data_IF_635883144183
#
_entry.id   IF_635883144183
#
_cell.length_a   1.000
_cell.length_b   1.000
_cell.length_c   1.000
_cell.angle_alpha   90.00
_cell.angle_beta   90.00
_cell.angle_gamma   90.00
#
_symmetry.space_group_name_H-M   'P 1'
#
loop_
_entity.id
_entity.type
_entity.pdbx_description
1 polymer ?
#
# COMPACT_ATOMS: atom_id res chain seq x y z
N UNK A 1 -0.91 0.50 11.58
CA UNK A 1 -0.28 1.26 12.19
C UNK A 1 0.41 1.36 13.95
N UNK A 2 -0.52 0.94 14.37
CA UNK A 2 -0.26 1.03 15.64
C UNK A 2 1.08 -0.37 16.43
N UNK A 3 0.89 -1.10 15.64
CA UNK A 3 1.44 -2.33 16.07
C UNK A 3 2.85 -1.98 15.71
N UNK A 4 3.13 -1.33 14.16
CA UNK A 4 4.41 -1.39 13.83
C UNK A 4 5.08 -0.01 14.49
N UNK A 5 4.33 1.10 14.98
CA UNK A 5 4.98 2.24 15.35
C UNK A 5 5.48 1.12 16.89
N UNK A 6 4.87 0.56 17.94
CA UNK A 6 5.12 -0.02 18.48
C UNK A 6 6.67 -0.79 18.48
N UNK A 7 6.88 -1.65 17.32
CA UNK A 7 7.60 -1.98 17.01
C UNK A 7 9.14 -1.76 17.29
N UNK A 8 8.67 -0.78 16.66
CA UNK A 8 9.95 0.52 16.00
C UNK A 8 10.04 1.25 17.40
N UNK A 9 9.65 1.72 18.21
CA UNK A 9 9.88 1.97 19.75
C UNK A 9 10.15 0.99 20.53
N UNK A 10 10.17 -0.38 20.45
CA UNK A 10 10.95 -1.56 21.19
C UNK A 10 12.67 -1.53 21.08
N UNK A 11 12.86 -1.33 19.32
CA UNK A 11 13.48 -1.67 18.17
C UNK A 11 14.50 -0.63 18.86
N UNK A 12 14.01 1.01 18.87
CA UNK A 12 14.94 2.04 19.12
C UNK A 12 15.51 2.08 19.96
N UNK A 13 14.83 1.44 21.86
CA UNK A 13 14.92 1.05 22.54
C UNK A 13 16.05 0.02 23.07
N UNK A 14 15.51 -0.73 22.33
CA UNK A 14 16.91 -1.79 22.75
C UNK A 14 18.53 -1.75 21.83
N UNK A 15 18.39 -0.54 20.62
CA UNK A 15 19.59 -0.71 20.21
C UNK A 15 19.84 1.15 20.23
N UNK A 16 19.59 1.93 21.29
CA UNK A 16 19.92 2.98 22.13
C UNK A 16 19.79 4.19 20.73
N UNK A 17 18.65 4.00 19.98
CA UNK A 17 18.19 4.74 18.88
C UNK A 17 17.47 6.00 19.03
N UNK A 18 17.41 7.23 19.06
CA UNK A 18 16.47 8.35 19.13
C UNK A 18 15.66 8.58 17.55
N UNK A 19 13.90 8.37 18.36
CA UNK A 19 13.15 7.97 16.38
C UNK A 19 12.67 9.71 17.00
N UNK A 20 12.07 9.68 15.91
CA UNK A 20 10.72 10.73 15.72
C UNK A 20 10.08 10.22 14.55
N UNK A 21 8.53 9.70 15.14
CA UNK A 21 7.18 9.81 14.08
C UNK A 21 6.68 10.72 13.44
N UNK A 22 6.61 11.10 12.48
CA UNK A 22 6.07 11.76 11.39
C UNK A 22 4.80 11.33 10.71
N UNK A 23 3.47 11.66 10.06
CA UNK A 23 2.50 11.03 9.40
C UNK A 23 1.57 12.03 9.28
N UNK A 24 1.05 11.87 8.13
CA UNK A 24 -0.06 12.56 7.67
C UNK A 24 -1.21 12.28 8.63
N UNK A 25 -2.62 13.02 8.41
CA UNK A 25 -3.56 12.39 9.03
C UNK A 25 -5.00 11.84 8.29
N UNK A 26 -4.08 11.25 7.32
CA UNK A 26 -5.06 10.34 6.37
C UNK A 26 -3.88 9.25 5.34
N UNK A 27 -3.77 8.26 4.83
CA UNK A 27 -3.35 7.71 4.76
C UNK A 27 -2.65 7.86 2.98
N UNK A 28 -3.98 8.39 2.42
CA UNK A 28 -3.70 8.61 0.80
C UNK A 28 -3.22 10.41 1.04
N UNK A 29 -3.17 11.04 2.35
CA UNK A 29 -2.47 12.51 1.77
C UNK A 29 -0.79 12.57 1.71
N UNK A 30 -0.67 11.93 -0.13
CA UNK A 30 0.74 12.24 -0.49
C UNK A 30 1.28 13.73 -0.41
N UNK A 31 0.47 14.16 -0.56
CA UNK A 31 1.48 16.18 -0.47
C UNK A 31 1.83 16.51 0.53
N UNK A 32 1.15 15.97 1.69
CA UNK A 32 1.55 16.36 3.23
C UNK A 32 2.30 15.48 3.86
N UNK A 33 2.25 14.27 3.22
CA UNK A 33 3.36 13.07 3.24
C UNK A 33 4.83 13.72 2.88
N UNK A 34 4.90 13.95 1.56
CA UNK A 34 6.10 14.60 0.67
C UNK A 34 6.39 15.74 1.79
N UNK A 35 6.01 16.84 2.35
CA UNK A 35 6.12 17.57 3.32
C UNK A 35 6.76 17.64 4.27
N UNK A 36 6.27 16.18 5.28
CA UNK A 36 6.72 16.23 6.49
C UNK A 36 8.14 15.05 5.93
N UNK A 37 7.84 14.74 4.95
CA UNK A 37 9.23 13.83 4.62
C UNK A 37 10.45 15.10 4.06
N UNK A 38 10.35 15.97 3.47
CA UNK A 38 11.30 17.18 3.41
C UNK A 38 11.60 17.74 4.73
N UNK A 39 10.54 18.30 5.60
CA UNK A 39 11.21 18.60 7.06
C UNK A 39 12.27 17.50 7.54
N UNK A 40 11.88 16.32 7.67
CA UNK A 40 12.45 15.40 8.38
C UNK A 40 14.04 15.56 7.55
N UNK A 41 14.05 15.68 6.31
CA UNK A 41 15.67 15.37 5.30
C UNK A 41 16.02 16.74 6.19
N UNK A 42 16.14 18.05 6.06
CA UNK A 42 16.50 19.34 6.79
C UNK A 42 16.81 19.13 8.34
N UNK A 43 16.37 18.14 9.13
CA UNK A 43 16.79 18.04 10.23
C UNK A 43 17.68 17.23 10.30
N UNK A 44 18.23 16.86 9.51
CA UNK A 44 18.86 15.74 8.97
C UNK A 44 19.28 14.47 10.17
N UNK A 45 18.81 13.56 9.87
CA UNK A 45 18.95 12.14 10.79
C UNK A 45 20.19 11.58 9.89
N UNK A 46 20.32 10.34 10.56
CA UNK A 46 20.66 9.29 10.16
C UNK A 46 20.70 8.39 9.17
N UNK A 47 18.98 8.02 9.34
CA UNK A 47 18.18 7.30 8.53
C UNK A 47 17.05 8.10 9.05
N UNK A 48 16.24 7.60 7.60
CA UNK A 48 14.70 7.95 7.26
C UNK A 48 14.05 6.46 6.93
N UNK A 49 13.23 5.59 7.75
CA UNK A 49 12.41 4.47 8.06
C UNK A 49 10.95 4.91 7.34
N UNK A 50 10.46 4.27 6.52
CA UNK A 50 9.05 5.25 5.12
C UNK A 50 8.03 4.47 4.88
N UNK A 51 7.13 4.69 5.19
CA UNK A 51 6.31 3.81 4.15
C UNK A 51 5.35 4.90 3.23
N UNK A 52 5.87 5.06 1.71
CA UNK A 52 5.55 5.65 0.88
C UNK A 52 3.91 5.39 0.73
N UNK A 53 3.20 7.07 0.99
CA UNK A 53 1.63 6.59 0.30
C UNK A 53 2.37 6.87 -1.23
N UNK A 54 2.42 6.89 -1.86
CA UNK A 54 2.74 6.66 -3.52
C UNK A 54 4.04 5.93 -3.95
N UNK A 55 3.74 5.08 -4.96
CA UNK A 55 4.25 4.16 -5.75
C UNK A 55 5.23 5.38 -6.52
N UNK A 56 5.21 6.73 -7.04
CA UNK A 56 6.08 6.98 -7.97
C UNK A 56 6.03 8.88 -7.37
N UNK A 57 5.48 9.48 -6.41
CA UNK A 57 5.97 10.92 -5.99
C UNK A 57 6.95 11.20 -5.27
N UNK A 58 7.75 9.75 -4.75
CA UNK A 58 7.82 10.80 -3.27
C UNK A 58 9.14 9.87 -3.87
N UNK A 59 9.98 10.04 -4.90
CA UNK A 59 11.35 9.10 -5.41
C UNK A 59 12.05 10.04 -5.16
N UNK A 60 12.05 11.62 -6.18
CA UNK A 60 12.72 12.55 -5.82
C UNK A 60 12.82 13.77 -4.56
N UNK A 61 12.14 13.35 -3.86
CA UNK A 61 12.43 13.64 -2.70
C UNK A 61 13.52 12.33 -1.62
N UNK A 62 13.30 11.22 -2.12
CA UNK A 62 14.15 10.16 -1.36
C UNK A 62 15.21 10.49 -2.81
N UNK A 63 15.34 10.62 -3.35
CA UNK A 63 16.85 11.34 -3.95
C UNK A 63 18.23 12.16 -3.44
N UNK A 64 17.23 13.22 -3.24
CA UNK A 64 17.62 14.18 -2.62
C UNK A 64 18.35 14.07 -0.92
N UNK A 65 17.21 12.73 -0.71
CA UNK A 65 17.74 12.37 1.13
C UNK A 65 19.05 11.74 0.65
N UNK A 66 19.25 10.69 -0.17
CA UNK A 66 20.03 9.70 -0.55
C UNK A 66 21.58 10.95 -0.75
N UNK A 67 21.25 11.88 -1.42
CA UNK A 67 22.66 12.58 -1.62
C UNK A 67 22.88 13.25 -0.57
N UNK A 68 22.51 13.74 -0.12
CA UNK A 68 22.51 14.34 1.73
C UNK A 68 22.99 13.55 2.56
N UNK A 69 23.61 12.10 2.40
CA UNK A 69 24.00 10.83 2.92
C UNK A 69 23.12 10.06 3.99
N UNK A 70 21.71 10.43 3.95
CA UNK A 70 20.70 9.87 4.97
C UNK A 70 20.56 8.36 4.42
N UNK A 71 20.96 7.73 5.05
CA UNK A 71 20.13 6.10 4.96
C UNK A 71 19.13 5.83 4.60
N UNK A 72 18.21 5.26 3.81
CA UNK A 72 16.54 5.04 3.69
C UNK A 72 16.30 3.45 3.59
N UNK A 73 15.42 2.84 4.41
CA UNK A 73 14.60 1.99 4.00
C UNK A 73 13.05 1.98 4.36
N UNK A 74 12.65 1.25 3.71
CA UNK A 74 11.13 0.84 3.28
C UNK A 74 10.31 -0.08 4.33
N UNK A 75 9.37 0.45 4.77
CA UNK A 75 8.43 -0.38 5.56
C UNK A 75 7.14 -0.40 4.74
N UNK A 76 6.63 -1.58 5.06
CA UNK A 76 5.31 -2.01 4.74
C UNK A 76 4.96 -1.91 2.76
N UNK A 77 5.24 -0.47 2.33
CA UNK A 77 5.03 0.03 1.20
C UNK A 77 6.42 0.33 0.64
N UNK A 78 6.28 1.16 -0.74
CA UNK A 78 7.88 1.52 -1.24
C UNK A 78 7.51 2.75 -2.92
N UNK A 79 8.64 2.81 -3.38
CA UNK A 79 8.43 3.06 -4.39
C UNK A 79 9.25 2.70 -5.70
N UNK A 80 8.68 2.80 -7.16
CA UNK A 80 9.04 2.72 -8.30
C UNK A 80 10.63 2.66 -7.94
N UNK A 81 11.32 3.42 -7.78
CA UNK A 81 12.74 3.55 -8.06
C UNK A 81 13.10 2.65 -6.89
N UNK A 82 14.21 1.81 -7.02
CA UNK A 82 15.02 1.42 -5.68
C UNK A 82 16.35 2.32 -5.31
N UNK A 83 15.90 3.60 -4.03
CA UNK A 83 16.64 4.34 -4.00
C UNK A 83 17.03 3.99 -2.39
N UNK A 84 16.27 2.55 -1.64
CA UNK A 84 16.26 2.34 -0.57
C UNK A 84 17.81 1.44 -0.18
N UNK A 85 18.03 1.24 0.83
CA UNK A 85 19.20 0.29 1.60
C UNK A 85 18.67 -0.81 1.69
N UNK A 86 17.31 -0.94 2.62
CA UNK A 86 16.66 -2.23 2.89
C UNK A 86 15.01 -1.48 2.54
N UNK A 87 14.36 -3.29 2.64
CA UNK A 87 12.51 -3.29 2.38
C UNK A 87 11.87 -4.50 2.99
N UNK A 88 11.57 -4.07 4.15
CA UNK A 88 10.76 -4.98 4.77
C UNK A 88 9.00 -4.81 4.18
N UNK A 89 8.61 -5.84 3.53
CA UNK A 89 7.50 -5.76 3.27
C UNK A 89 6.44 -7.28 3.14
N UNK A 90 5.44 -6.97 2.74
CA UNK A 90 4.67 -8.34 2.55
C UNK A 90 4.89 -8.71 1.01
N UNK A 91 5.61 -9.77 0.26
CA UNK A 91 5.27 -10.36 -1.05
C UNK A 91 3.56 -9.85 -1.38
N UNK A 92 3.15 -8.56 -1.79
CA UNK A 92 1.99 -8.76 -2.39
C UNK A 92 1.45 -9.05 -3.30
N UNK A 93 2.15 -9.42 -4.62
CA UNK A 93 2.00 -9.55 -5.46
C UNK A 93 2.11 -11.40 -5.34
N UNK A 94 2.84 -11.90 -4.59
CA UNK A 94 2.19 -13.18 -4.50
C UNK A 94 0.83 -13.48 -3.45
N UNK A 95 1.01 -13.28 -2.65
CA UNK A 95 -0.12 -12.70 -1.88
C UNK A 95 -1.63 -12.86 -2.55
N UNK A 96 -1.41 -11.56 -3.59
CA UNK A 96 -2.67 -11.39 -4.63
C UNK A 96 -2.95 -12.65 -5.17
N UNK A 97 -1.96 -13.23 -6.09
CA UNK A 97 -2.03 -13.97 -6.83
C UNK A 97 -2.49 -15.71 -6.12
N UNK A 98 -2.00 -15.63 -5.01
CA UNK A 98 -2.58 -16.94 -3.94
C UNK A 98 -4.52 -16.62 -3.83
N UNK A 99 -4.64 -15.33 -3.44
CA UNK A 99 -6.32 -14.88 -3.29
C UNK A 99 -6.60 -14.93 -4.47
N UNK A 100 -6.05 -14.75 -6.10
CA UNK A 100 -6.73 -14.77 -7.01
C UNK A 100 -7.30 -16.40 -7.30
N UNK A 101 -6.21 -17.27 -7.52
CA UNK A 101 -6.15 -18.74 -7.48
C UNK A 101 -7.03 -19.25 -6.36
N UNK A 102 -7.39 -18.96 -5.73
CA UNK A 102 -8.34 -19.27 -4.92
C UNK A 102 -10.01 -18.75 -4.88
N UNK A 103 -9.67 -17.22 -5.66
CA UNK A 103 -11.19 -16.79 -5.97
C UNK A 103 -11.47 -17.56 -7.49
N UNK A 104 -10.75 -17.97 -7.97
CA UNK A 104 -10.83 -18.88 -9.28
C UNK A 104 -10.95 -20.47 -9.07
N UNK A 105 -11.23 -21.00 -7.57
CA UNK A 105 -11.73 -22.17 -7.97
C UNK A 105 -13.02 -22.27 -7.29
N UNK A 106 -13.63 -20.88 -7.17
CA UNK A 106 -14.96 -20.87 -6.59
C UNK A 106 -15.71 -19.90 -7.69
N UNK A 107 -15.52 -19.24 -8.69
CA UNK A 107 -16.01 -18.66 -9.61
C UNK A 107 -16.17 -19.51 -10.50
N UNK A 108 -17.51 -19.48 -11.75
CA UNK A 108 -17.85 -19.60 -12.76
C UNK A 108 -17.49 -18.57 -13.93
N UNK A 109 -17.43 -19.04 -15.03
CA UNK A 109 -16.95 -18.16 -16.49
C UNK A 109 -17.59 -16.89 -16.62
N UNK A 110 -18.58 -16.86 -16.28
CA UNK A 110 -19.39 -15.86 -16.14
C UNK A 110 -19.65 -14.74 -14.96
N UNK A 111 -19.09 -15.42 -14.17
CA UNK A 111 -19.37 -14.78 -12.53
C UNK A 111 -18.49 -13.15 -12.49
N UNK A 112 -19.11 -12.27 -12.12
CA UNK A 112 -18.75 -10.60 -11.71
C UNK A 112 -17.82 -10.49 -10.64
N UNK A 113 -17.12 -9.85 -10.49
CA UNK A 113 -15.88 -9.32 -9.57
C UNK A 113 -15.79 -8.14 -9.43
N UNK A 114 -15.68 -7.62 -8.46
CA UNK A 114 -15.42 -6.49 -8.08
C UNK A 114 -14.28 -6.06 -6.86
N UNK A 115 -13.25 -5.15 -7.07
CA UNK A 115 -12.28 -5.11 -5.98
C UNK A 115 -12.36 -3.82 -5.44
N UNK A 116 -12.22 -4.13 -3.75
CA UNK A 116 -12.42 -2.86 -2.84
C UNK A 116 -10.94 -2.70 -2.26
N UNK A 117 -10.18 -1.81 -3.05
CA UNK A 117 -8.50 -1.53 -2.87
C UNK A 117 -8.60 -0.66 -1.32
N UNK A 118 -7.19 -0.45 -0.84
CA UNK A 118 -7.22 0.32 -0.25
C UNK A 118 -6.74 1.93 -0.39
N UNK A 119 -5.58 2.03 -1.18
CA UNK A 119 -5.43 3.71 -1.17
C UNK A 119 -4.91 3.47 -2.95
N UNK A 120 -5.06 4.40 -3.51
CA UNK A 120 -4.68 4.46 -5.16
C UNK A 120 -3.62 4.79 -5.17
N UNK A 121 -2.74 3.85 -5.91
CA UNK A 121 -1.24 3.97 -6.45
C UNK A 121 -0.22 3.91 -5.02
N UNK A 122 -0.99 3.23 -4.07
CA UNK A 122 0.57 3.18 -3.17
C UNK A 122 0.68 1.67 -3.70
N UNK A 123 2.27 0.79 -3.63
CA UNK A 123 2.84 -0.20 -3.86
C UNK A 123 1.81 -1.88 -3.67
N UNK A 124 1.39 -1.07 -2.40
CA UNK A 124 0.46 -2.37 -1.90
C UNK A 124 -0.23 -2.78 -2.60
N UNK A 125 -0.97 -1.75 -2.95
CA UNK A 125 -2.02 -1.86 -3.57
C UNK A 125 -2.32 -2.14 -5.25
N UNK A 126 -1.30 -1.79 -5.90
CA UNK A 126 -0.86 -1.34 -7.23
C UNK A 126 -0.53 -3.80 -7.31
N UNK A 127 0.41 -4.14 -6.62
CA UNK A 127 0.45 -5.63 -6.42
C UNK A 127 -0.11 -6.18 -6.28
N UNK A 128 -1.29 -5.86 -4.72
CA UNK A 128 -2.61 -7.27 -4.72
C UNK A 128 -3.16 -7.14 -5.68
N UNK A 129 -3.66 -6.07 -6.60
CA UNK A 129 -4.56 -5.70 -7.72
C UNK A 129 -3.39 -6.83 -8.77
N UNK A 130 -3.08 -6.38 -9.05
CA UNK A 130 -1.98 -7.21 -10.30
C UNK A 130 -1.78 -8.75 -9.75
N UNK A 131 -1.24 -9.20 -8.70
CA UNK A 131 -1.36 -10.41 -7.98
C UNK A 131 -2.72 -11.17 -8.33
N UNK A 132 -3.70 -10.15 -7.81
CA UNK A 132 -5.14 -11.22 -8.09
C UNK A 132 -5.49 -11.42 -9.29
N UNK A 133 -5.31 -10.65 -10.33
CA UNK A 133 -5.85 -10.33 -12.00
C UNK A 133 -4.85 -11.69 -12.25
N UNK A 134 -3.68 -12.13 -11.71
CA UNK A 134 -2.50 -13.17 -12.48
C UNK A 134 -3.20 -14.08 -12.00
N UNK A 135 -3.61 -14.85 -11.09
CA UNK A 135 -3.91 -15.39 -10.25
C UNK A 135 -5.85 -16.17 -10.65
N UNK A 136 -6.18 -14.95 -11.27
CA UNK A 136 -7.76 -15.42 -12.02
C UNK A 136 -7.74 -16.30 -12.85
N UNK A 137 -6.57 -15.90 -13.41
CA UNK A 137 -6.22 -15.86 -14.99
C UNK A 137 -7.25 -15.37 -16.14
N UNK A 138 -7.92 -16.12 -16.78
CA UNK A 138 -8.94 -15.67 -18.14
C UNK A 138 -10.13 -14.92 -16.94
N UNK A 139 -10.67 -15.59 -15.86
CA UNK A 139 -11.48 -14.70 -15.17
C UNK A 139 -11.30 -13.45 -14.56
N UNK A 140 -10.16 -12.53 -14.83
CA UNK A 140 -9.63 -11.16 -14.74
C UNK A 140 -10.14 -9.90 -15.65
N UNK A 141 -10.76 -11.11 -16.85
CA UNK A 141 -12.00 -10.33 -17.84
C UNK A 141 -13.20 -10.01 -17.06
N UNK A 142 -13.59 -10.64 -15.96
CA UNK A 142 -14.65 -10.72 -15.00
C UNK A 142 -14.90 -9.39 -14.26
N UNK A 143 -13.76 -8.82 -14.21
CA UNK A 143 -13.32 -7.92 -12.49
C UNK A 143 -14.65 -6.51 -13.59
N UNK A 144 -15.26 -6.40 -12.88
CA UNK A 144 -16.31 -4.96 -13.66
C UNK A 144 -15.93 -4.25 -13.06
N UNK A 145 -15.46 -4.23 -11.34
CA UNK A 145 -15.04 -2.54 -11.23
C UNK A 145 -14.00 -2.65 -10.09
N UNK A 146 -12.92 -1.95 -9.84
CA UNK A 146 -12.27 -1.45 -8.51
C UNK A 146 -12.43 0.06 -8.67
N UNK A 147 -12.60 -0.17 -6.64
CA UNK A 147 -12.47 0.89 -6.19
C UNK A 147 -11.88 1.11 -4.71
N UNK A 148 -11.52 2.20 -5.04
CA UNK A 148 -10.53 2.48 -3.39
C UNK A 148 -11.36 3.25 -2.14
N UNK A 149 -10.74 2.52 -0.97
CA UNK A 149 -11.70 2.81 0.11
C UNK A 149 -11.13 3.88 1.03
N UNK A 150 -9.63 4.33 0.44
CA UNK A 150 -8.89 4.95 1.18
C UNK A 150 -8.53 4.46 2.69
N UNK A 151 -8.40 3.16 3.02
CA UNK A 151 -8.63 2.49 4.49
C UNK A 151 -9.12 2.64 5.45
N UNK A 152 -10.32 3.74 5.17
CA UNK A 152 -11.07 3.82 5.33
C UNK A 152 -12.60 2.82 5.77
N UNK A 153 -12.73 2.68 7.05
CA UNK A 153 -14.16 1.42 7.06
C UNK A 153 -15.36 1.67 6.59
N UNK A 154 -16.07 2.98 7.03
CA UNK A 154 -17.22 3.45 6.59
C UNK A 154 -17.02 3.38 5.13
N UNK A 155 -15.95 4.18 4.44
CA UNK A 155 -15.98 4.11 3.12
C UNK A 155 -16.19 2.99 2.11
N UNK A 156 -15.12 1.92 2.73
CA UNK A 156 -14.66 0.97 2.23
C UNK A 156 -16.34 -0.24 2.04
N UNK A 157 -17.49 -0.25 3.23
CA UNK A 157 -18.69 -0.30 3.86
C UNK A 157 -19.85 0.34 2.87
N UNK A 158 -19.60 1.75 2.16
CA UNK A 158 -20.31 2.61 1.45
C UNK A 158 -20.17 1.36 -0.38
N UNK A 159 -18.72 1.87 -0.38
CA UNK A 159 -18.61 1.53 -1.88
C UNK A 159 -18.85 -0.48 -2.03
N UNK A 160 -19.08 -1.36 -1.20
CA UNK A 160 -18.90 -2.29 -1.01
C UNK A 160 -20.94 -2.56 -1.59
N UNK A 161 -21.69 -1.93 -0.75
CA UNK A 161 -23.24 -1.79 -1.20
C UNK A 161 -23.22 -1.00 -2.28
N UNK A 162 -22.86 -0.08 -2.67
CA UNK A 162 -23.02 0.55 -4.28
C UNK A 162 -22.76 -0.21 -5.52
N UNK A 163 -21.34 -0.94 -5.43
CA UNK A 163 -21.07 -2.26 -5.94
C UNK A 163 -22.21 -3.14 -6.17
N UNK A 164 -22.81 -3.88 -5.32
CA UNK A 164 -23.68 -4.66 -5.17
C UNK A 164 -24.82 -4.37 -5.64
N UNK A 165 -25.56 -2.79 -5.56
CA UNK A 165 -26.80 -2.31 -5.92
C UNK A 165 -25.99 -1.98 -7.73
N UNK A 166 -25.26 -2.17 -8.35
CA UNK A 166 -25.13 -1.69 -9.00
C UNK A 166 -24.32 -2.53 -10.46
N UNK A 167 -24.15 -3.83 -9.81
CA UNK A 167 -23.78 -5.12 -10.63
C UNK A 167 -24.87 -6.50 -9.55
N UNK A 168 -26.07 -6.52 -10.23
CA UNK A 168 -26.56 -7.73 -9.61
C UNK A 168 -26.36 -9.09 -9.79
N UNK A 169 -25.18 -9.39 -10.76
CA UNK A 169 -24.80 -10.40 -10.90
C UNK A 169 -23.29 -10.92 -10.32
N UNK A 170 -23.42 -9.63 -9.47
CA UNK A 170 -21.84 -9.38 -8.64
C UNK A 170 -21.85 -10.62 -7.79
N UNK A 171 -20.56 -11.90 -7.57
CA UNK A 171 -20.51 -13.47 -7.18
C UNK A 171 -19.25 -12.65 -6.06
N UNK A 172 -18.51 -11.86 -6.34
CA UNK A 172 -17.53 -12.00 -5.17
C UNK A 172 -17.16 -10.26 -5.42
N UNK A 173 -16.71 -9.95 -4.31
CA UNK A 173 -16.31 -8.56 -3.73
C UNK A 173 -14.58 -8.88 -3.19
N UNK A 174 -13.45 -8.80 -3.89
CA UNK A 174 -12.10 -8.88 -3.18
C UNK A 174 -11.79 -7.56 -2.35
N UNK A 175 -10.94 -7.55 -1.15
CA UNK A 175 -10.76 -6.58 -0.63
C UNK A 175 -9.22 -6.58 0.50
#
# INVERSE_FOLDING_TARGET
WKALILGTRMAAQEYNATIEIKAPTEENDVERQNELLKEAIEEGPDAILISPSSFTESNKILDEAKEKGIRISFIDSYTEEPVQDLTVATNNLEAGEKLGKFAASLLGPDDQIAIVAHVKGVSTAVEREEGFRKGLGDLADNIVDVVYCDSQYEKSRKLTIELMEKYPNLKMVAG
#
